data_IF_281138649962
#
_entry.id   IF_281138649962
#
_cell.length_a   1.000
_cell.length_b   1.000
_cell.length_c   1.000
_cell.angle_alpha   90.00
_cell.angle_beta   90.00
_cell.angle_gamma   90.00
#
_symmetry.space_group_name_H-M   'P 1'
#
loop_
_entity.id
_entity.type
_entity.pdbx_description
1 polymer ?
#
# COMPACT_ATOMS: atom_id res chain seq x y z
N UNK A 1 -0.54 -3.20 -18.92
CA UNK A 1 -0.16 -3.39 -17.68
C UNK A 1 -0.83 -4.82 -17.38
N UNK A 2 0.45 -5.31 -17.18
CA UNK A 2 0.54 -6.89 -17.03
C UNK A 2 0.52 -7.10 -15.76
N UNK A 3 -0.22 -7.10 -14.73
CA UNK A 3 0.26 -7.73 -13.43
C UNK A 3 -0.41 -9.39 -13.11
N UNK A 4 0.45 -10.08 -14.17
CA UNK A 4 0.10 -11.18 -14.86
C UNK A 4 0.59 -11.96 -13.51
N UNK A 5 1.34 -12.10 -12.42
CA UNK A 5 2.22 -13.15 -11.42
C UNK A 5 1.55 -12.85 -9.66
N UNK A 6 1.03 -11.45 -9.17
CA UNK A 6 1.08 -11.46 -7.88
C UNK A 6 -0.37 -11.57 -7.58
N UNK A 7 -1.26 -11.50 -8.40
CA UNK A 7 -2.83 -11.90 -8.20
C UNK A 7 -3.15 -13.44 -8.07
N UNK A 8 -1.86 -14.67 -9.08
CA UNK A 8 -2.52 -15.54 -9.23
C UNK A 8 -2.34 -16.49 -8.35
N UNK A 9 -1.71 -16.12 -7.18
CA UNK A 9 -1.40 -17.05 -5.91
C UNK A 9 -2.42 -17.00 -5.01
N UNK A 10 -3.11 -16.08 -4.84
CA UNK A 10 -3.90 -15.48 -4.44
C UNK A 10 -5.40 -16.29 -4.48
N UNK A 11 -5.56 -17.48 -4.15
CA UNK A 11 -6.89 -18.23 -3.99
C UNK A 11 -8.24 -17.34 -3.27
N UNK A 12 -8.27 -16.69 -3.66
CA UNK A 12 -8.90 -15.60 -3.15
C UNK A 12 -10.66 -15.86 -3.81
N UNK A 13 -10.54 -15.43 -5.37
CA UNK A 13 -11.23 -15.12 -6.26
C UNK A 13 -11.15 -16.44 -7.32
N UNK A 14 -11.65 -17.29 -7.01
CA UNK A 14 -11.87 -18.56 -8.14
C UNK A 14 -13.18 -18.98 -7.94
N UNK A 15 -14.08 -19.11 -8.76
CA UNK A 15 -15.40 -19.15 -8.73
C UNK A 15 -15.99 -19.86 -9.92
N UNK A 16 -17.45 -19.63 -9.72
CA UNK A 16 -18.41 -19.45 -10.74
C UNK A 16 -18.76 -18.63 -11.75
N UNK A 17 -19.15 -17.89 -10.99
CA UNK A 17 -19.92 -16.52 -10.71
C UNK A 17 -19.09 -14.85 -9.58
N UNK A 18 -19.21 -14.24 -10.86
CA UNK A 18 -18.70 -12.93 -9.79
C UNK A 18 -19.41 -11.56 -10.23
N UNK A 19 -19.93 -10.91 -9.53
CA UNK A 19 -20.28 -9.50 -9.99
C UNK A 19 -19.11 -8.32 -9.40
N UNK A 20 -19.21 -7.58 -10.61
CA UNK A 20 -18.13 -6.34 -10.33
C UNK A 20 -18.98 -4.87 -10.64
N UNK A 21 -18.58 -3.84 -9.43
CA UNK A 21 -18.56 -2.25 -10.01
C UNK A 21 -17.58 -1.65 -10.32
N UNK A 22 -16.63 -1.41 -11.75
CA UNK A 22 -15.99 -0.80 -11.78
C UNK A 22 -15.75 0.18 -12.89
N UNK A 23 -15.46 1.38 -12.62
CA UNK A 23 -15.79 2.20 -13.68
C UNK A 23 -15.49 2.12 -15.01
N UNK A 24 -14.47 1.44 -15.54
CA UNK A 24 -13.84 1.47 -17.15
C UNK A 24 -14.26 -0.10 -17.79
N UNK A 25 -14.26 -1.17 -16.81
CA UNK A 25 -14.40 -2.41 -16.77
C UNK A 25 -12.92 -3.00 -16.43
N UNK A 26 -11.67 -2.44 -16.42
CA UNK A 26 -11.00 -2.43 -16.11
C UNK A 26 -9.82 -4.03 -15.45
N UNK A 27 -10.88 -3.66 -14.03
CA UNK A 27 -10.44 -4.69 -12.68
C UNK A 27 -10.79 -5.88 -13.35
N UNK A 28 -12.23 -5.28 -13.96
CA UNK A 28 -13.49 -6.57 -14.05
C UNK A 28 -12.48 -7.63 -15.46
N UNK A 29 -12.11 -6.67 -16.35
CA UNK A 29 -11.47 -7.81 -17.76
C UNK A 29 -10.24 -8.46 -16.90
N UNK A 30 -9.54 -7.91 -16.04
CA UNK A 30 -8.55 -8.96 -15.46
C UNK A 30 -9.36 -10.17 -14.35
N UNK A 31 -10.24 -9.40 -13.60
CA UNK A 31 -10.50 -10.43 -12.42
C UNK A 31 -11.76 -11.41 -12.66
N UNK A 32 -11.98 -10.97 -13.85
CA UNK A 32 -13.22 -12.50 -14.63
C UNK A 32 -12.91 -13.48 -15.27
N UNK A 33 -11.29 -12.90 -15.51
CA UNK A 33 -10.57 -14.55 -16.44
C UNK A 33 -10.30 -15.63 -15.40
N UNK A 34 -10.48 -15.36 -13.98
CA UNK A 34 -10.68 -16.37 -13.07
C UNK A 34 -12.44 -17.17 -12.45
N UNK A 35 -13.41 -16.89 -13.40
CA UNK A 35 -14.80 -16.72 -13.43
C UNK A 35 -15.23 -17.71 -14.39
N UNK A 36 -16.00 -18.63 -14.08
CA UNK A 36 -17.21 -18.76 -15.84
C UNK A 36 -17.58 -17.99 -16.32
N UNK A 37 -18.32 -17.04 -15.58
CA UNK A 37 -19.35 -15.76 -15.73
C UNK A 37 -18.96 -14.66 -14.68
N UNK A 38 -18.97 -13.33 -15.38
CA UNK A 38 -19.28 -12.35 -14.43
C UNK A 38 -20.16 -11.75 -15.47
N UNK A 39 -20.68 -10.32 -14.24
CA UNK A 39 -21.28 -9.80 -14.27
C UNK A 39 -20.90 -7.99 -14.10
N UNK A 40 -20.61 -7.74 -15.25
CA UNK A 40 -20.23 -6.19 -14.66
C UNK A 40 -21.52 -5.37 -14.61
N UNK A 41 -21.72 -4.05 -13.86
CA UNK A 41 -22.82 -3.21 -13.27
C UNK A 41 -21.88 -1.64 -13.29
N UNK A 42 -23.02 -1.16 -14.11
CA UNK A 42 -22.45 0.31 -14.25
C UNK A 42 -23.08 1.44 -14.45
N UNK A 43 -23.72 2.56 -13.92
CA UNK A 43 -25.26 3.39 -13.95
C UNK A 43 -24.80 4.28 -14.94
N UNK A 44 -23.46 4.31 -15.80
CA UNK A 44 -23.42 5.35 -16.88
C UNK A 44 -23.35 4.77 -18.15
N UNK A 45 -23.83 4.91 -19.16
CA UNK A 45 -24.64 4.42 -20.09
C UNK A 45 -23.31 4.50 -21.47
N UNK A 46 -22.67 5.61 -21.50
CA UNK A 46 -21.39 5.57 -21.86
C UNK A 46 -20.40 4.53 -21.97
N UNK A 47 -19.99 4.09 -20.37
CA UNK A 47 -19.34 3.09 -19.57
C UNK A 47 -19.86 1.88 -20.06
N UNK A 48 -21.20 1.65 -19.85
CA UNK A 48 -21.23 0.45 -20.28
C UNK A 48 -21.25 0.28 -21.87
N UNK A 49 -21.52 1.12 -23.27
CA UNK A 49 -21.01 1.09 -24.50
C UNK A 49 -19.38 0.80 -24.35
N UNK A 50 -18.89 1.55 -23.79
CA UNK A 50 -17.55 1.01 -23.67
C UNK A 50 -16.67 -0.10 -23.58
N UNK A 51 -17.32 -0.61 -22.32
CA UNK A 51 -17.45 -2.11 -21.70
C UNK A 51 -17.70 -3.48 -22.92
N UNK A 52 -18.82 -2.74 -23.71
CA UNK A 52 -19.53 -3.89 -24.77
C UNK A 52 -18.56 -4.09 -25.81
N UNK A 53 -17.63 -2.42 -25.94
CA UNK A 53 -16.81 -2.84 -27.40
C UNK A 53 -15.64 -4.07 -26.65
N UNK A 54 -15.31 -3.30 -25.85
CA UNK A 54 -13.90 -3.82 -25.01
C UNK A 54 -13.96 -5.23 -24.96
N UNK A 55 -14.94 -5.79 -24.78
CA UNK A 55 -14.57 -7.16 -23.40
C UNK A 55 -14.44 -8.05 -25.08
N UNK A 56 -15.63 -7.88 -25.93
CA UNK A 56 -15.51 -8.92 -26.88
C UNK A 56 -13.77 -9.60 -27.30
N UNK A 57 -13.82 -7.96 -27.77
CA UNK A 57 -11.76 -7.89 -28.31
C UNK A 57 -10.64 -8.32 -27.50
N UNK A 58 -11.12 -8.38 -25.70
CA UNK A 58 -10.12 -9.36 -24.97
C UNK A 58 -10.59 -10.63 -24.83
N UNK A 59 -11.56 -10.98 -25.60
CA UNK A 59 -12.07 -12.27 -25.52
C UNK A 59 -12.58 -12.63 -24.75
N UNK A 60 -13.43 -11.68 -23.73
CA UNK A 60 -13.77 -11.91 -22.49
C UNK A 60 -15.69 -12.00 -22.65
N UNK A 61 -16.14 -12.73 -23.77
CA UNK A 61 -17.51 -12.80 -24.14
C UNK A 61 -18.52 -13.84 -23.20
N UNK A 62 -17.95 -14.29 -21.96
CA UNK A 62 -18.10 -14.52 -20.67
C UNK A 62 -18.91 -13.39 -19.79
N UNK A 63 -18.60 -11.98 -19.78
CA UNK A 63 -19.10 -11.40 -19.31
C UNK A 63 -20.47 -10.38 -19.52
N UNK A 64 -21.27 -10.37 -18.55
CA UNK A 64 -22.72 -9.60 -18.81
C UNK A 64 -22.55 -8.34 -18.17
N UNK A 65 -23.44 -7.27 -18.98
CA UNK A 65 -23.07 -6.02 -18.75
C UNK A 65 -24.41 -5.54 -18.37
N UNK A 66 -24.68 -5.36 -17.20
CA UNK A 66 -25.95 -4.62 -16.39
C UNK A 66 -25.90 -3.01 -16.39
N UNK A 67 -26.53 -1.93 -17.13
CA UNK A 67 -26.57 -0.73 -17.05
C UNK A 67 -27.57 -0.62 -16.23
N UNK A 68 -27.04 -0.41 -14.70
CA UNK A 68 -28.07 -0.47 -13.59
C UNK A 68 -27.53 0.26 -12.34
N UNK A 69 -27.94 0.82 -11.31
CA UNK A 69 -27.32 1.37 -10.08
C UNK A 69 -26.60 -0.10 -9.48
N UNK A 70 -25.57 -0.29 -9.02
CA UNK A 70 -24.80 -1.11 -8.29
C UNK A 70 -25.58 -1.63 -7.13
N UNK A 71 -26.16 -0.64 -5.90
CA UNK A 71 -26.52 -1.19 -4.96
C UNK A 71 -28.33 -1.54 -5.12
N UNK A 72 -29.19 -0.45 -6.57
CA UNK A 72 -30.06 -1.06 -6.69
C UNK A 72 -29.94 -3.13 -7.22
N UNK A 73 -29.05 -3.08 -7.90
CA UNK A 73 -28.75 -4.42 -8.67
C UNK A 73 -28.51 -5.04 -7.80
N UNK A 74 -27.65 -5.19 -6.09
CA UNK A 74 -27.12 -5.98 -5.30
C UNK A 74 -28.48 -6.05 -4.77
N UNK A 75 -29.23 -5.36 -4.55
CA UNK A 75 -30.69 -5.95 -3.73
C UNK A 75 -31.25 -7.29 -4.49
N UNK A 76 -31.59 -7.40 -5.72
CA UNK A 76 -32.46 -8.09 -6.37
C UNK A 76 -31.52 -9.16 -7.35
N UNK A 77 -30.33 -8.99 -7.43
CA UNK A 77 -29.11 -10.08 -7.63
C UNK A 77 -29.50 -11.72 -6.61
N UNK A 78 -29.08 -12.17 -7.40
CA UNK A 78 -29.02 -13.86 -7.52
C UNK A 78 -27.39 -13.99 -6.16
N UNK A 79 -27.54 -14.84 -5.37
CA UNK A 79 -25.78 -15.17 -4.75
C UNK A 79 -25.04 -15.45 -5.63
N UNK A 80 -23.74 -14.45 -5.54
CA UNK A 80 -22.36 -15.23 -6.14
C UNK A 80 -21.52 -15.75 -5.36
N UNK A 81 -20.34 -16.15 -5.94
CA UNK A 81 -19.28 -16.56 -5.31
C UNK A 81 -18.36 -15.35 -4.97
N UNK A 82 -18.60 -14.24 -5.59
CA UNK A 82 -17.62 -13.23 -5.35
C UNK A 82 -18.27 -12.24 -5.87
N UNK A 83 -17.65 -10.96 -5.11
CA UNK A 83 -18.42 -9.74 -5.23
C UNK A 83 -17.02 -8.95 -5.37
N UNK A 84 -16.87 -7.53 -6.13
CA UNK A 84 -15.62 -6.82 -6.20
C UNK A 84 -16.52 -5.26 -6.28
N UNK A 85 -16.03 -4.65 -5.79
CA UNK A 85 -16.83 -3.03 -5.22
C UNK A 85 -15.25 -1.92 -5.46
N UNK A 86 -15.31 -1.26 -6.39
CA UNK A 86 -14.60 0.32 -6.53
C UNK A 86 -15.31 1.34 -6.20
N UNK A 87 -15.53 1.42 -4.65
CA UNK A 87 -16.51 2.75 -4.37
C UNK A 87 -15.64 4.08 -4.56
N UNK A 88 -16.74 4.91 -5.27
CA UNK A 88 -16.08 6.08 -5.51
C UNK A 88 -16.05 7.46 -4.19
N UNK A 89 -14.89 8.16 -4.33
CA UNK A 89 -15.17 8.94 -3.04
C UNK A 89 -15.93 10.44 -3.27
N UNK A 90 -16.56 10.65 -2.40
CA UNK A 90 -17.75 11.44 -2.62
C UNK A 90 -16.89 13.09 -2.19
N UNK A 91 -16.42 13.91 -3.47
CA UNK A 91 -16.22 15.13 -3.47
C UNK A 91 -16.94 16.28 -3.68
N UNK A 92 -18.06 16.44 -2.76
CA UNK A 92 -18.45 17.73 -2.78
C UNK A 92 -17.48 18.78 -2.35
N UNK A 93 -17.17 18.52 -1.76
CA UNK A 93 -15.77 19.84 -0.80
C UNK A 93 -14.52 19.90 -0.84
N UNK A 94 -14.11 18.95 -1.91
CA UNK A 94 -12.69 18.90 -1.68
C UNK A 94 -11.46 18.60 -0.24
N UNK A 95 -12.27 18.12 0.11
CA UNK A 95 -12.36 17.43 1.75
C UNK A 95 -11.20 16.36 1.91
N UNK A 96 -9.91 15.39 2.35
CA UNK A 96 -9.65 14.62 2.13
C UNK A 96 -10.84 14.06 2.93
N UNK A 97 -11.05 13.15 1.75
CA UNK A 97 -11.35 11.24 2.21
C UNK A 97 -10.59 10.93 3.30
N UNK A 98 -10.96 10.19 4.08
CA UNK A 98 -9.82 9.63 4.96
C UNK A 98 -10.70 8.05 5.46
N UNK A 99 -12.21 7.91 5.70
CA UNK A 99 -13.17 7.04 6.47
C UNK A 99 -13.74 6.62 4.72
N UNK A 100 -14.44 5.30 5.26
CA UNK A 100 -14.95 4.18 4.43
C UNK A 100 -16.47 5.13 3.99
N UNK A 101 -17.02 5.88 5.35
CA UNK A 101 -18.43 6.73 5.14
C UNK A 101 -17.92 7.82 4.44
N UNK A 102 -16.98 8.44 3.98
CA UNK A 102 -16.95 9.34 2.98
C UNK A 102 -16.78 8.55 0.90
N UNK A 103 -16.74 7.33 1.16
CA UNK A 103 -17.14 6.53 -0.37
C UNK A 103 -18.57 6.29 -0.76
N UNK A 104 -18.74 6.58 -2.19
CA UNK A 104 -20.20 5.96 -2.43
C UNK A 104 -20.10 4.98 -3.47
N UNK A 105 -20.92 3.33 -3.19
CA UNK A 105 -21.53 3.59 -1.86
C UNK A 105 -20.74 3.62 -0.73
N UNK A 106 -21.52 3.93 0.53
CA UNK A 106 -20.84 3.47 1.65
C UNK A 106 -21.24 1.93 2.19
N UNK A 107 -19.74 1.38 1.66
CA UNK A 107 -19.65 -0.57 1.90
C UNK A 107 -19.24 -1.26 3.74
N UNK A 108 -19.53 -0.20 4.13
CA UNK A 108 -19.89 -0.02 5.98
C UNK A 108 -20.83 -0.55 5.98
N UNK A 109 -22.27 0.55 5.73
CA UNK A 109 -23.59 0.03 5.92
C UNK A 109 -23.77 -1.13 4.80
N UNK A 110 -23.45 -1.31 4.00
CA UNK A 110 -23.54 -2.43 2.73
C UNK A 110 -23.44 -3.81 3.87
N UNK A 111 -22.25 -3.69 4.44
CA UNK A 111 -21.59 -4.96 4.61
C UNK A 111 -22.08 -6.31 4.73
N UNK A 112 -23.53 -6.14 5.61
CA UNK A 112 -24.35 -6.94 5.62
C UNK A 112 -24.89 -7.85 4.46
N UNK A 113 -25.54 -6.99 3.63
CA UNK A 113 -26.28 -7.06 2.00
C UNK A 113 -24.80 -7.98 1.69
N UNK A 114 -23.93 -7.22 1.43
CA UNK A 114 -22.87 -7.98 0.29
C UNK A 114 -22.61 -9.13 0.75
N UNK A 115 -22.15 -9.81 2.09
CA UNK A 115 -22.24 -10.83 2.55
C UNK A 115 -23.12 -12.17 2.63
N UNK A 116 -24.70 -11.61 2.60
CA UNK A 116 -25.59 -12.40 1.83
C UNK A 116 -25.96 -12.41 0.14
N UNK A 117 -25.30 -11.75 -0.43
CA UNK A 117 -25.09 -11.84 -1.63
C UNK A 117 -23.57 -12.89 -2.54
N UNK A 118 -22.42 -12.69 -1.23
CA UNK A 118 -21.65 -13.30 -1.82
C UNK A 118 -20.88 -13.79 -0.63
N UNK A 119 -19.97 -14.98 -0.96
CA UNK A 119 -19.34 -15.68 -0.24
C UNK A 119 -18.06 -15.17 0.48
N UNK A 120 -17.60 -14.38 -0.75
CA UNK A 120 -16.59 -13.48 -0.50
C UNK A 120 -16.69 -11.80 -1.59
N UNK A 121 -16.23 -11.01 -0.90
CA UNK A 121 -16.36 -9.46 -1.25
C UNK A 121 -14.88 -9.06 -1.39
N UNK A 122 -14.59 -8.44 -2.34
CA UNK A 122 -13.13 -7.72 -2.47
C UNK A 122 -13.73 -6.23 -2.51
N UNK A 123 -13.29 -4.95 -1.57
CA UNK A 123 -13.68 -3.71 -1.88
C UNK A 123 -12.59 -2.99 -2.26
N UNK A 124 -12.07 -2.69 -3.24
CA UNK A 124 -10.92 -1.68 -3.72
C UNK A 124 -10.72 -0.42 -3.12
N UNK A 125 -9.99 0.34 -2.02
CA UNK A 125 -9.91 1.50 -1.53
C UNK A 125 -8.95 2.07 -1.99
N UNK A 126 -8.95 3.79 -2.05
CA UNK A 126 -7.60 4.83 -2.23
C UNK A 126 -6.65 4.52 -0.82
N UNK A 127 -5.65 4.94 -1.54
CA UNK A 127 -4.71 4.63 -0.31
C UNK A 127 -4.59 5.95 0.82
N UNK A 128 -5.33 6.48 0.51
CA UNK A 128 -5.35 7.76 1.37
C UNK A 128 -6.39 7.53 2.43
N UNK A 129 -7.13 6.44 2.54
CA UNK A 129 -7.86 5.90 3.20
C UNK A 129 -7.13 5.41 4.73
N UNK A 130 -7.95 5.87 6.25
CA UNK A 130 -6.65 5.06 6.75
C UNK A 130 -7.13 4.40 7.27
N UNK A 131 -5.95 2.86 7.40
CA UNK A 131 -6.34 1.47 7.30
C UNK A 131 -7.10 1.23 8.49
N UNK A 132 -6.70 1.75 9.39
CA UNK A 132 -7.72 1.48 11.41
C UNK A 132 -8.27 1.85 11.47
N UNK A 133 -9.24 3.39 10.72
CA UNK A 133 -10.53 3.38 10.66
C UNK A 133 -11.09 2.33 9.71
N UNK A 134 -10.63 1.93 8.56
CA UNK A 134 -11.69 1.11 8.02
C UNK A 134 -11.61 -0.20 8.63
N UNK A 135 -10.99 -0.65 9.26
CA UNK A 135 -10.87 -2.06 10.02
C UNK A 135 -11.69 -2.10 11.52
N UNK A 136 -12.37 -0.59 11.67
CA UNK A 136 -13.07 -0.72 12.82
C UNK A 136 -14.00 -0.49 12.06
N UNK A 137 -14.53 0.03 10.97
CA UNK A 137 -16.38 0.03 9.95
C UNK A 137 -16.44 -1.14 9.56
N UNK A 138 -15.89 -2.01 8.83
CA UNK A 138 -15.38 -3.28 8.60
C UNK A 138 -15.67 -4.24 9.09
N UNK A 139 -16.95 -5.01 10.09
CA UNK A 139 -16.24 -6.52 10.55
C UNK A 139 -15.80 -7.65 10.22
N UNK A 140 -16.22 -8.20 9.10
CA UNK A 140 -15.89 -8.73 8.64
C UNK A 140 -14.34 -9.38 7.79
N UNK A 141 -13.36 -8.36 7.97
CA UNK A 141 -12.68 -8.46 7.27
C UNK A 141 -11.93 -9.58 7.38
N UNK A 142 -11.12 -10.29 6.76
CA UNK A 142 -10.76 -11.61 6.38
C UNK A 142 -9.19 -11.23 6.44
N UNK A 143 -8.65 -10.36 5.02
CA UNK A 143 -7.81 -9.98 4.76
C UNK A 143 -7.35 -8.87 4.63
N UNK A 144 -6.16 -7.77 4.34
CA UNK A 144 -5.75 -6.83 3.32
C UNK A 144 -4.64 -6.56 2.57
N UNK A 145 -4.95 -6.06 1.64
CA UNK A 145 -3.73 -5.93 0.73
C UNK A 145 -3.19 -4.77 0.94
N UNK A 146 -2.11 -4.61 0.67
CA UNK A 146 -1.53 -2.93 0.55
C UNK A 146 -0.69 -3.01 -0.93
N UNK A 147 -1.07 -2.23 -1.59
CA UNK A 147 -0.49 -2.95 -2.90
C UNK A 147 0.82 -1.22 -3.41
N UNK A 148 1.84 -1.76 -3.64
CA UNK A 148 2.54 -0.72 -4.10
C UNK A 148 3.21 -0.60 -5.35
N UNK A 149 3.69 0.14 -6.59
CA UNK A 149 4.05 0.00 -7.49
C UNK A 149 5.18 1.32 -7.24
N UNK A 150 6.57 0.63 -7.92
CA UNK A 150 7.68 1.33 -7.46
C UNK A 150 7.81 2.34 -6.44
N UNK A 151 7.47 1.64 -5.11
CA UNK A 151 7.94 2.39 -3.89
C UNK A 151 6.96 3.12 -3.78
N UNK A 152 5.26 3.34 -4.60
CA UNK A 152 4.07 4.26 -4.40
C UNK A 152 3.09 3.51 -4.03
N UNK A 153 2.40 3.70 -2.86
CA UNK A 153 1.73 3.32 -2.49
C UNK A 153 0.36 3.52 -3.39
N UNK A 154 -0.53 2.71 -4.25
CA UNK A 154 -1.45 2.74 -4.99
C UNK A 154 -3.04 2.65 -4.80
N UNK A 155 -3.13 1.12 -3.94
CA UNK A 155 -4.32 0.83 -3.78
C UNK A 155 -4.25 0.03 -2.14
N UNK A 156 -5.65 0.21 -1.40
CA UNK A 156 -6.27 -0.91 -0.41
C UNK A 156 -7.04 -1.81 -1.04
N UNK A 157 -6.99 -3.67 -1.08
CA UNK A 157 -7.57 -3.93 -1.02
C UNK A 157 -7.94 -4.60 0.42
N UNK A 158 -9.26 -4.48 0.41
CA UNK A 158 -9.67 -5.37 1.49
C UNK A 158 -11.14 -6.75 1.51
N UNK A 159 -11.06 -7.49 2.02
CA UNK A 159 -11.63 -9.39 1.75
C UNK A 159 -12.41 -8.83 2.71
N UNK A 160 -13.48 -9.44 2.73
CA UNK A 160 -14.76 -9.65 3.80
C UNK A 160 -14.75 -11.62 3.75
N UNK A 161 -15.48 -11.83 4.37
CA UNK A 161 -15.86 -13.05 4.30
C UNK A 161 -16.79 -13.41 5.11
N UNK A 162 -17.67 -14.82 5.14
CA UNK A 162 -18.60 -14.80 6.15
C UNK A 162 -18.39 -14.93 7.39
N UNK A 163 -17.35 -15.29 8.02
CA UNK A 163 -16.95 -15.29 9.59
C UNK A 163 -15.90 -14.59 9.78
N UNK A 164 -15.88 -13.78 10.75
CA UNK A 164 -14.83 -13.04 11.29
C UNK A 164 -13.49 -14.13 11.29
N UNK A 165 -11.97 -13.93 10.88
CA UNK A 165 -11.10 -14.86 11.65
C UNK A 165 -10.73 -14.61 12.88
N UNK A 166 -9.77 -15.45 13.88
CA UNK A 166 -8.92 -14.74 14.91
C UNK A 166 -8.48 -13.66 14.59
N UNK A 167 -7.77 -13.31 13.84
CA UNK A 167 -6.98 -12.56 13.21
C UNK A 167 -6.97 -12.23 11.89
N UNK A 168 -6.77 -10.93 11.54
CA UNK A 168 -6.72 -10.14 9.92
C UNK A 168 -5.46 -10.25 9.67
N UNK A 169 -4.81 -11.25 8.78
CA UNK A 169 -3.99 -11.01 7.88
C UNK A 169 -3.93 -9.35 6.85
N UNK A 170 -2.65 -9.13 6.36
CA UNK A 170 -2.21 -7.47 6.26
C UNK A 170 -0.87 -7.89 5.31
N UNK A 171 -1.08 -7.65 4.17
CA UNK A 171 -0.32 -8.22 2.83
C UNK A 171 0.42 -6.76 2.54
N UNK A 172 1.31 -6.99 2.56
CA UNK A 172 2.08 -5.60 2.32
C UNK A 172 2.54 -6.16 0.69
N UNK A 173 2.81 -5.41 -0.47
CA UNK A 173 3.24 -6.13 -2.02
C UNK A 173 3.85 -4.61 -2.59
N UNK A 174 4.75 -4.44 -2.92
CA UNK A 174 5.43 -3.57 -3.63
C UNK A 174 6.30 -4.32 -4.95
N UNK A 175 5.45 -4.14 -5.93
CA UNK A 175 5.65 -4.60 -7.49
C UNK A 175 6.56 -3.96 -7.88
N UNK A 176 7.32 -4.08 -8.86
CA UNK A 176 8.24 -3.48 -9.62
C UNK A 176 8.22 -3.84 -10.88
N UNK A 177 8.33 -2.05 -11.84
CA UNK A 177 7.90 -2.38 -13.45
C UNK A 177 8.99 -2.48 -13.78
N UNK A 178 10.24 -2.54 -13.72
CA UNK A 178 11.49 -2.29 -14.30
C UNK A 178 12.27 -3.46 -13.31
N UNK A 179 13.82 -3.50 -14.00
CA UNK A 179 14.51 -5.05 -13.10
C UNK A 179 14.14 -5.98 -12.97
N UNK A 180 15.40 -7.26 -12.15
CA UNK A 180 14.92 -8.70 -12.18
C UNK A 180 14.46 -8.36 -11.06
N UNK A 181 14.26 -8.21 -9.73
CA UNK A 181 13.05 -8.54 -8.43
C UNK A 181 11.75 -7.97 -9.66
N UNK A 182 10.52 -8.47 -9.05
CA UNK A 182 9.40 -8.49 -9.35
C UNK A 182 8.71 -7.54 -8.44
N UNK A 183 9.07 -8.26 -7.43
CA UNK A 183 7.82 -8.06 -6.20
C UNK A 183 8.84 -7.89 -4.62
N UNK A 184 8.21 -7.34 -3.90
CA UNK A 184 8.48 -7.40 -2.50
C UNK A 184 7.01 -7.95 -2.08
N UNK A 185 7.20 -8.73 -0.68
CA UNK A 185 5.71 -9.19 0.06
C UNK A 185 6.14 -9.26 1.02
N UNK A 186 5.45 -8.83 2.69
CA UNK A 186 5.85 -9.25 3.71
C UNK A 186 4.06 -9.36 4.34
N UNK A 187 3.91 -10.15 5.32
CA UNK A 187 3.00 -10.42 5.68
C UNK A 187 3.09 -10.07 7.33
N UNK A 188 1.62 -9.76 7.95
CA UNK A 188 1.98 -9.87 9.52
C UNK A 188 0.20 -9.62 9.86
N UNK A 189 0.37 -9.73 11.11
CA UNK A 189 -1.02 -9.68 11.57
C UNK A 189 -1.07 -8.11 12.71
N UNK A 190 -2.41 -7.47 13.31
CA UNK A 190 -2.01 -6.30 13.95
C UNK A 190 -1.66 -7.01 15.31
N UNK A 191 -1.90 -8.27 16.30
CA UNK A 191 -1.86 -8.53 17.02
C UNK A 191 -0.13 -8.65 17.20
N UNK A 192 0.85 -8.95 15.90
CA UNK A 192 1.86 -9.26 15.86
C UNK A 192 2.29 -7.98 15.85
N UNK A 193 2.14 -6.69 15.40
CA UNK A 193 2.59 -5.72 15.19
C UNK A 193 2.96 -5.46 17.13
N UNK A 194 1.67 -5.07 17.66
CA UNK A 194 1.51 -5.17 18.79
C UNK A 194 1.97 -5.89 19.52
N UNK A 195 2.07 -7.09 19.67
CA UNK A 195 3.50 -7.93 20.34
C UNK A 195 4.46 -8.00 20.30
N UNK A 196 4.98 -7.81 19.25
CA UNK A 196 6.57 -7.56 18.55
C UNK A 196 6.93 -6.66 19.72
N UNK A 197 8.36 -7.14 19.51
CA UNK A 197 9.62 -6.60 20.40
C UNK A 197 10.45 -5.47 19.02
N UNK A 198 10.99 -4.29 19.45
CA UNK A 198 11.64 -3.64 18.58
C UNK A 198 12.86 -3.30 19.52
N UNK A 199 13.65 -3.49 18.87
CA UNK A 199 14.94 -2.65 19.47
C UNK A 199 15.97 -1.65 18.42
N UNK A 200 16.16 -0.35 19.82
CA UNK A 200 16.10 0.51 19.69
C UNK A 200 17.67 0.28 19.44
N UNK A 201 17.81 2.02 19.01
CA UNK A 201 19.53 2.08 18.71
C UNK A 201 19.92 3.86 19.04
N UNK A 202 21.18 3.74 19.57
CA UNK A 202 22.00 5.49 19.55
C UNK A 202 22.63 5.66 18.65
N UNK A 203 22.75 4.76 17.65
CA UNK A 203 24.03 4.66 17.16
C UNK A 203 23.66 4.23 15.55
N UNK A 204 24.40 4.69 14.53
CA UNK A 204 24.05 3.89 12.81
C UNK A 204 25.06 2.92 13.36
N UNK A 205 24.64 2.04 12.40
CA UNK A 205 25.52 0.56 11.96
C UNK A 205 25.78 0.65 10.00
N UNK A 206 26.61 -0.19 9.68
CA UNK A 206 27.17 -0.34 8.11
C UNK A 206 25.63 -0.01 7.24
N UNK A 207 24.40 -0.51 7.34
CA UNK A 207 23.54 -0.50 6.42
C UNK A 207 22.36 0.48 7.35
N UNK A 208 21.94 1.13 6.38
CA UNK A 208 20.30 1.98 6.62
C UNK A 208 19.20 1.16 5.62
N UNK A 209 18.10 0.87 6.27
CA UNK A 209 17.18 0.23 5.90
C UNK A 209 15.80 0.77 5.95
N UNK A 210 14.95 1.30 4.77
CA UNK A 210 14.09 2.09 4.92
C UNK A 210 12.72 1.20 3.93
N UNK A 211 11.67 0.44 4.67
CA UNK A 211 10.42 0.21 4.80
C UNK A 211 10.20 0.20 3.60
N UNK A 212 9.30 -0.26 2.33
CA UNK A 212 8.66 0.16 0.98
C UNK A 212 7.26 0.97 1.52
N UNK A 213 6.86 1.59 0.19
CA UNK A 213 5.87 2.33 0.89
C UNK A 213 4.16 1.52 1.05
N UNK A 214 3.91 0.27 0.89
CA UNK A 214 3.46 -0.95 1.22
C UNK A 214 3.67 -1.21 2.75
N UNK A 215 4.80 -1.30 3.60
CA UNK A 215 5.01 -1.28 4.91
C UNK A 215 5.06 -0.40 5.52
N UNK A 216 4.86 0.74 5.25
CA UNK A 216 4.77 2.24 6.01
C UNK A 216 3.53 2.17 5.77
N UNK A 217 2.71 2.52 4.82
CA UNK A 217 1.24 2.59 4.76
C UNK A 217 0.52 1.84 5.72
N UNK A 218 0.69 0.51 5.82
CA UNK A 218 0.40 -1.14 7.02
C UNK A 218 0.52 -0.16 7.98
N UNK A 219 1.72 0.16 8.63
CA UNK A 219 2.31 0.36 10.12
C UNK A 219 2.90 -0.83 10.67
N UNK A 220 3.31 -1.60 9.52
CA UNK A 220 4.07 -2.70 10.06
C UNK A 220 5.59 -2.30 10.78
N UNK A 221 5.77 -1.66 11.63
CA UNK A 221 7.05 -1.26 12.23
C UNK A 221 8.00 -2.06 13.55
N UNK A 222 6.86 -2.74 14.22
CA UNK A 222 7.35 -3.78 14.97
C UNK A 222 7.88 -4.83 14.69
N UNK A 223 6.79 -5.32 13.79
CA UNK A 223 6.90 -6.90 12.87
C UNK A 223 7.91 -7.01 12.09
N UNK A 224 8.58 -6.02 11.47
CA UNK A 224 9.58 -5.60 10.18
C UNK A 224 10.88 -5.90 11.15
N UNK A 225 11.04 -5.01 12.19
CA UNK A 225 11.39 -5.36 13.39
C UNK A 225 12.05 -6.67 13.81
N UNK A 226 10.99 -6.92 13.95
CA UNK A 226 11.23 -8.66 14.41
C UNK A 226 11.56 -9.75 13.77
N UNK A 227 11.12 -9.18 12.17
CA UNK A 227 11.01 -10.48 11.42
C UNK A 227 13.04 -10.46 10.97
N UNK A 228 13.45 -8.86 11.02
CA UNK A 228 14.77 -9.05 10.57
C UNK A 228 16.07 -8.86 11.35
N UNK A 229 17.20 -9.13 11.05
CA UNK A 229 18.07 -8.32 12.13
C UNK A 229 18.76 -7.19 12.08
N UNK A 230 17.36 -6.32 12.51
CA UNK A 230 18.04 -4.79 12.52
C UNK A 230 17.09 -4.23 13.69
N UNK A 231 17.57 -3.00 13.96
CA UNK A 231 17.52 -2.38 14.81
C UNK A 231 16.85 -0.42 14.55
N UNK A 232 15.66 -0.67 15.54
CA UNK A 232 14.95 0.58 14.45
C UNK A 232 16.08 2.25 15.25
N UNK A 233 15.96 3.09 14.51
CA UNK A 233 16.50 4.40 14.71
C UNK A 233 15.88 5.32 15.67
N UNK A 234 14.36 5.44 15.86
CA UNK A 234 13.61 6.12 17.06
C UNK A 234 12.48 5.47 16.63
N UNK A 235 11.53 5.73 17.74
CA UNK A 235 10.23 5.11 17.53
C UNK A 235 9.43 5.62 16.53
N UNK A 236 9.52 6.92 16.00
CA UNK A 236 8.75 7.88 15.25
C UNK A 236 9.62 7.86 13.63
N UNK A 237 10.85 7.10 13.40
CA UNK A 237 11.44 7.15 12.34
C UNK A 237 10.88 6.75 11.29
N UNK A 238 10.96 5.14 11.04
CA UNK A 238 10.61 3.93 10.46
C UNK A 238 12.15 3.94 9.35
N UNK A 239 12.89 4.15 10.04
CA UNK A 239 14.23 3.88 9.74
C UNK A 239 14.83 2.97 10.44
N UNK A 240 15.67 1.66 10.03
CA UNK A 240 16.26 1.06 10.60
C UNK A 240 18.01 0.94 10.33
N UNK A 241 18.41 0.02 10.81
CA UNK A 241 20.43 0.02 10.82
C UNK A 241 20.93 -1.35 11.22
N UNK A 242 21.69 -2.33 10.50
CA UNK A 242 22.34 -3.15 10.87
C UNK A 242 24.09 -3.18 10.14
N UNK A 243 24.63 -4.33 10.77
CA UNK A 243 25.99 -3.79 10.23
C UNK A 243 25.98 -5.17 9.39
N UNK A 244 24.85 -6.15 9.36
CA UNK A 244 24.67 -7.44 8.16
C UNK A 244 23.84 -6.83 6.60
N UNK A 245 24.15 -7.14 6.09
CA UNK A 245 23.42 -6.58 4.49
C UNK A 245 22.67 -7.93 4.54
N UNK A 246 20.94 -7.69 4.22
CA UNK A 246 20.09 -8.26 4.03
C UNK A 246 19.40 -7.88 3.03
N UNK A 247 19.89 -8.68 1.84
CA UNK A 247 19.21 -9.13 0.68
C UNK A 247 18.15 -8.50 0.51
N UNK A 248 16.99 -9.29 1.28
CA UNK A 248 15.49 -9.71 0.74
C UNK A 248 14.86 -8.72 1.73
N UNK A 249 15.58 -7.70 2.50
CA UNK A 249 14.63 -6.58 3.20
C UNK A 249 13.64 -6.17 2.32
N UNK A 250 12.24 -6.15 2.38
CA UNK A 250 11.20 -5.59 2.19
C UNK A 250 10.89 -4.27 1.82
N UNK A 251 12.13 -3.35 1.20
CA UNK A 251 12.38 -1.67 1.10
C UNK A 251 13.72 -1.48 0.46
N UNK A 252 14.35 -0.20 0.67
CA UNK A 252 15.73 0.03 0.08
C UNK A 252 16.43 -0.08 0.81
N UNK A 253 17.92 -0.35 0.53
CA UNK A 253 18.95 -0.63 1.31
C UNK A 253 20.03 0.70 1.03
N UNK A 254 20.57 0.99 1.60
CA UNK A 254 21.42 1.73 1.39
C UNK A 254 22.64 1.68 2.42
N UNK A 255 23.92 1.59 2.27
CA UNK A 255 25.13 1.38 2.56
C UNK A 255 25.62 3.00 3.01
N UNK A 256 25.99 3.18 4.16
CA UNK A 256 26.43 4.27 5.13
C UNK A 256 27.45 4.55 4.77
N UNK A 257 27.82 6.12 3.85
CA UNK A 257 29.01 6.33 3.51
C UNK A 257 29.50 7.65 5.05
N UNK A 258 28.69 8.33 5.52
CA UNK A 258 28.97 9.18 6.30
C UNK A 258 27.64 9.95 6.81
N UNK A 259 28.09 9.79 8.96
CA UNK A 259 26.79 10.81 9.52
C UNK A 259 27.23 12.01 10.23
N UNK A 260 27.08 12.96 10.29
CA UNK A 260 26.70 13.91 11.31
C UNK A 260 25.74 14.52 12.01
N UNK A 261 25.92 15.40 12.48
CA UNK A 261 24.99 15.73 13.91
C UNK A 261 24.18 17.18 13.21
N UNK A 262 23.18 17.66 13.26
CA UNK A 262 22.67 18.51 12.23
C UNK A 262 22.97 20.18 12.92
N UNK A 263 24.33 20.25 12.98
CA UNK A 263 24.92 21.35 13.53
C UNK A 263 26.02 22.18 12.45
N UNK A 264 26.30 23.39 12.26
CA UNK A 264 26.40 24.13 11.03
C UNK A 264 27.91 24.03 11.01
N UNK A 265 28.54 23.64 12.00
CA UNK A 265 30.17 23.06 11.73
C UNK A 265 29.91 21.82 10.88
N UNK A 266 29.55 20.69 12.02
CA UNK A 266 29.75 19.28 11.13
C UNK A 266 29.13 19.18 9.78
N UNK A 267 28.03 19.79 9.93
CA UNK A 267 27.18 20.14 8.41
C UNK A 267 28.05 20.47 6.97
N UNK A 268 28.95 21.56 7.67
CA UNK A 268 29.98 22.40 6.34
C UNK A 268 30.90 20.89 5.94
N UNK A 269 31.84 20.47 7.42
CA UNK A 269 32.68 19.48 7.39
C UNK A 269 32.00 18.09 6.63
N UNK A 270 30.96 17.82 6.58
CA UNK A 270 31.14 16.69 5.86
C UNK A 270 30.04 16.71 4.91
N UNK A 271 29.48 17.64 4.72
CA UNK A 271 28.55 17.80 3.40
C UNK A 271 29.24 18.97 2.31
N UNK A 272 29.90 19.71 2.90
CA UNK A 272 30.63 20.16 1.53
C UNK A 272 31.00 20.10 0.09
N UNK A 273 31.11 19.05 0.02
CA UNK A 273 31.25 18.53 -1.57
C UNK A 273 30.27 17.99 -2.10
N UNK A 274 29.18 17.81 -1.49
CA UNK A 274 27.43 17.60 -1.57
C UNK A 274 27.04 18.81 -2.34
N UNK A 275 26.55 18.50 -4.22
CA UNK A 275 26.06 19.68 -5.07
C UNK A 275 24.56 19.13 -4.68
N UNK A 276 24.46 17.65 -4.81
CA UNK A 276 23.19 17.08 -5.29
C UNK A 276 22.98 15.56 -4.04
N UNK A 277 21.77 15.68 -4.18
CA UNK A 277 21.47 14.78 -3.20
C UNK A 277 19.87 14.32 -3.50
N UNK A 278 19.45 13.14 -3.41
CA UNK A 278 18.04 12.47 -3.18
C UNK A 278 17.67 12.89 -1.43
N UNK A 279 17.23 13.73 -1.26
CA UNK A 279 16.62 14.45 0.32
C UNK A 279 15.34 13.43 1.02
N UNK A 280 15.42 12.30 1.84
CA UNK A 280 14.53 11.92 2.80
C UNK A 280 14.41 12.69 3.97
N UNK A 281 13.65 12.88 4.52
CA UNK A 281 13.28 13.27 5.94
C UNK A 281 12.18 12.27 6.80
N UNK A 282 12.80 11.87 8.07
CA UNK A 282 11.83 11.30 8.74
C UNK A 282 12.22 11.48 10.68
N UNK A 283 11.32 11.92 10.43
CA UNK A 283 11.37 12.30 11.97
C UNK A 283 12.21 13.45 12.63
N UNK A 284 12.19 14.81 12.08
CA UNK A 284 13.13 15.44 11.77
C UNK A 284 12.62 16.77 11.88
N UNK A 285 13.12 17.78 12.19
CA UNK A 285 12.25 19.22 12.77
C UNK A 285 12.42 20.35 11.51
N UNK A 286 12.99 19.75 10.31
CA UNK A 286 12.98 20.78 9.05
C UNK A 286 11.84 19.61 8.00
N UNK A 287 11.38 20.25 6.86
CA UNK A 287 11.36 19.47 5.47
C UNK A 287 12.15 19.89 4.56
N UNK A 288 11.79 18.97 3.76
CA UNK A 288 13.08 18.47 2.92
C UNK A 288 13.19 20.17 1.91
N UNK A 289 12.14 21.04 1.73
CA UNK A 289 12.59 22.21 0.67
C UNK A 289 13.59 22.98 1.97
N UNK A 290 12.94 23.21 3.73
CA UNK A 290 14.15 24.59 4.51
C UNK A 290 15.19 23.50 4.36
N UNK A 291 15.67 21.85 4.97
CA UNK A 291 16.90 21.35 4.63
C UNK A 291 17.83 21.64 3.61
N UNK A 292 17.63 21.52 2.30
CA UNK A 292 17.86 21.60 0.69
C UNK A 292 18.66 22.88 0.92
N UNK A 293 17.99 24.17 1.32
CA UNK A 293 17.92 25.66 1.55
C UNK A 293 19.17 26.04 2.28
N UNK A 294 18.93 25.23 3.70
CA UNK A 294 20.05 25.13 4.49
C UNK A 294 21.13 24.77 3.86
N UNK A 295 21.83 23.96 3.63
CA UNK A 295 22.66 23.09 3.18
C UNK A 295 22.59 23.38 2.01
N UNK A 296 22.52 24.15 0.97
CA UNK A 296 22.46 24.39 -0.25
C UNK A 296 22.73 23.04 -1.33
N UNK A 297 21.63 22.31 -1.00
CA UNK A 297 21.72 21.15 -2.16
C UNK A 297 20.76 21.11 -3.05
N UNK A 298 20.86 20.57 -4.64
CA UNK A 298 20.05 20.27 -5.67
C UNK A 298 19.42 19.32 -5.27
N UNK A 299 18.64 18.53 -6.36
CA UNK A 299 17.63 17.71 -5.94
C UNK A 299 18.60 16.64 -7.14
N UNK A 300 18.43 15.28 -7.01
CA UNK A 300 19.07 14.26 -8.31
C UNK A 300 20.55 14.15 -7.64
N UNK A 301 21.13 12.91 -8.80
CA UNK A 301 22.27 12.18 -8.55
C UNK A 301 22.27 11.03 -7.71
N UNK A 302 23.61 10.19 -6.84
CA UNK A 302 23.21 9.43 -6.52
C UNK A 302 23.47 8.66 -5.43
N UNK A 303 23.73 9.79 -4.81
CA UNK A 303 23.85 10.37 -3.17
C UNK A 303 22.21 10.09 -2.68
N UNK A 304 22.11 9.53 -1.23
CA UNK A 304 20.73 10.05 -0.42
C UNK A 304 21.07 10.46 0.69
N UNK A 305 20.65 11.32 1.09
CA UNK A 305 20.55 12.07 2.48
C UNK A 305 19.68 11.70 3.11
N UNK A 306 19.59 11.00 4.43
CA UNK A 306 18.59 11.39 5.52
C UNK A 306 18.87 11.98 6.67
N UNK A 307 17.62 12.66 6.37
CA UNK A 307 17.40 13.23 7.79
C UNK A 307 16.44 12.47 9.13
N UNK A 308 17.19 12.71 10.15
CA UNK A 308 16.26 11.82 11.20
C UNK A 308 16.61 12.07 12.73
N UNK A 309 15.99 11.46 13.57
CA UNK A 309 16.45 11.55 15.16
C UNK A 309 16.46 9.93 15.59
N UNK A 310 17.77 9.99 16.04
CA UNK A 310 18.52 8.38 17.00
C UNK A 310 17.44 8.71 18.20
N UNK A 311 17.29 7.35 18.53
CA UNK A 311 16.62 7.34 20.19
C UNK A 311 17.00 8.04 21.05
N UNK A 312 18.06 8.48 21.22
CA UNK A 312 18.73 9.38 22.80
C UNK A 312 18.11 10.50 22.23
N UNK A 313 17.46 10.71 21.34
CA UNK A 313 17.15 12.72 20.38
C UNK A 313 17.67 13.37 19.97
N UNK A 314 19.22 12.98 19.50
CA UNK A 314 20.19 13.22 18.71
C UNK A 314 19.60 13.35 16.78
N UNK A 315 19.69 14.62 16.75
CA UNK A 315 19.45 14.75 15.51
C UNK A 315 20.42 14.74 14.28
N UNK A 316 20.46 13.38 13.30
CA UNK A 316 21.51 12.92 12.58
C UNK A 316 21.23 13.37 11.23
N UNK A 317 22.29 13.84 10.03
CA UNK A 317 22.54 13.72 9.22
C UNK A 317 23.06 12.59 8.26
N UNK A 318 22.54 11.54 7.69
CA UNK A 318 23.03 10.66 7.24
C UNK A 318 23.40 10.43 5.71
N UNK A 319 24.37 10.15 4.91
CA UNK A 319 25.31 10.39 4.14
C UNK A 319 24.86 8.95 3.68
N UNK A 320 24.25 8.03 2.44
CA UNK A 320 24.28 6.91 1.87
C UNK A 320 24.42 6.94 0.34
N UNK A 321 24.59 5.75 -0.07
CA UNK A 321 24.73 5.09 -1.42
C UNK A 321 23.78 3.91 -1.18
N UNK A 322 22.98 3.87 -2.85
CA UNK A 322 22.10 2.77 -2.77
C UNK A 322 22.76 1.84 -2.90
N UNK A 323 22.12 0.70 -2.70
CA UNK A 323 23.41 -0.89 -2.60
C UNK A 323 22.32 -1.44 -3.75
#
# INVERSE_FOLDING_TARGET
FQAEDGIRDSSCLVGSEMCIRDRFGIDCSFLATGFKSATYVERQEELCEIAAHNFPVLNLNHINIKNEDGVTYLQVMSPVDSLFLDPARRNEHGGKTVAISDCEPNVAELEELLLQKANRVMIKLSPMLDLSLALKELKQTQEVHILSVNNECKELLILLGQTSPAEISIHCVNLFTKGTQKEQHFVFTREQEQCSECTYTDSLETYLYEPNASLLKAGAFRSIAAAYPVRKLHPNSHLYTSDTFIENFPGRIFRIVNQCSFNKKEVKENLADLKKANVTVRNFPATVAELRKRIHLAEGGDTYLFASTLNNGQKVLIRCEKV
#
